data_IF_259461561553
#
_entry.id   IF_259461561553
#
_cell.length_a   1.000
_cell.length_b   1.000
_cell.length_c   1.000
_cell.angle_alpha   90.00
_cell.angle_beta   90.00
_cell.angle_gamma   90.00
#
_symmetry.space_group_name_H-M   'P 1'
#
loop_
_entity.id
_entity.type
_entity.pdbx_description
1 polymer ?
#
# COMPACT_ATOMS: atom_id res chain seq x y z
N UNK A 1 66.14 60.31 34.00
CA UNK A 1 65.35 59.25 33.98
C UNK A 1 64.33 59.39 32.83
N UNK A 2 64.30 58.46 32.68
CA UNK A 2 63.20 58.71 30.73
C UNK A 2 62.79 57.38 30.88
N UNK A 3 61.66 57.09 31.10
CA UNK A 3 60.62 55.80 30.47
C UNK A 3 60.34 55.87 29.11
N UNK A 4 60.92 55.34 27.87
CA UNK A 4 60.37 54.74 26.71
C UNK A 4 59.47 54.09 26.61
N UNK A 5 58.37 54.43 26.51
CA UNK A 5 56.89 53.71 25.57
C UNK A 5 57.34 53.23 24.67
N UNK A 6 57.06 51.55 24.65
CA UNK A 6 56.81 51.26 23.37
C UNK A 6 55.66 50.69 22.98
N UNK A 7 55.23 51.37 21.94
CA UNK A 7 53.66 51.10 21.22
C UNK A 7 53.78 49.65 20.13
N UNK A 8 53.45 48.49 21.04
CA UNK A 8 52.85 47.49 20.15
C UNK A 8 51.94 47.38 19.27
N UNK A 9 52.27 47.53 17.79
CA UNK A 9 51.08 47.46 16.38
C UNK A 9 50.43 45.93 16.86
N UNK A 10 49.53 45.81 17.24
CA UNK A 10 48.44 45.10 16.56
C UNK A 10 48.02 44.42 15.36
N UNK A 11 48.99 43.94 14.50
CA UNK A 11 48.06 43.71 12.95
C UNK A 11 46.69 42.83 13.33
N UNK A 12 46.01 43.11 12.90
CA UNK A 12 44.16 42.15 12.98
C UNK A 12 44.59 41.51 11.74
N UNK A 13 44.89 40.52 11.81
CA UNK A 13 45.02 39.56 10.62
C UNK A 13 42.75 38.78 10.17
N UNK A 14 42.15 39.51 9.71
CA UNK A 14 41.11 39.27 9.14
C UNK A 14 40.95 37.77 8.45
N UNK A 15 40.70 37.07 9.44
CA UNK A 15 40.42 35.85 9.08
C UNK A 15 38.85 35.95 7.92
N UNK A 16 39.42 35.97 6.78
CA UNK A 16 38.13 35.55 6.09
C UNK A 16 37.86 33.79 6.54
N UNK A 17 36.58 34.52 7.31
CA UNK A 17 35.40 32.77 7.64
C UNK A 17 35.03 32.52 5.67
N UNK A 18 35.79 31.87 5.42
CA UNK A 18 35.28 30.50 4.05
C UNK A 18 34.17 30.01 4.42
N UNK A 19 33.27 29.81 3.60
CA UNK A 19 31.53 29.52 3.89
C UNK A 19 32.14 28.33 3.02
N UNK A 20 31.96 27.62 4.10
CA UNK A 20 31.76 25.74 4.32
C UNK A 20 30.89 25.79 2.72
N UNK A 21 31.23 25.36 1.67
CA UNK A 21 30.26 24.92 0.68
C UNK A 21 29.03 24.41 1.62
N UNK A 22 27.77 24.81 1.43
CA UNK A 22 26.92 24.26 2.17
C UNK A 22 26.40 23.09 1.55
N UNK A 23 26.42 21.75 2.33
CA UNK A 23 26.12 20.61 2.35
C UNK A 23 24.27 20.50 1.59
N UNK A 24 24.15 19.89 0.41
CA UNK A 24 22.96 19.82 -0.28
C UNK A 24 22.14 18.82 -0.12
N UNK A 25 22.93 17.46 0.83
CA UNK A 25 22.55 15.97 0.56
C UNK A 25 21.97 16.27 2.07
N UNK A 26 20.15 15.42 1.74
CA UNK A 26 19.39 15.34 2.93
C UNK A 26 17.78 15.08 2.60
N UNK A 27 17.14 14.99 2.64
CA UNK A 27 15.66 15.09 2.34
C UNK A 27 14.85 16.39 2.21
N UNK A 28 14.80 17.11 1.62
CA UNK A 28 13.90 18.17 0.90
C UNK A 28 12.67 18.01 0.69
N UNK A 29 11.27 18.83 1.54
CA UNK A 29 10.45 18.37 1.51
C UNK A 29 9.54 19.92 1.28
N UNK A 30 8.71 20.33 0.19
CA UNK A 30 7.99 21.24 -0.22
C UNK A 30 6.30 20.73 -0.47
N UNK A 31 5.22 21.69 -0.93
CA UNK A 31 3.92 21.23 -1.35
C UNK A 31 3.86 22.20 -2.24
N UNK A 32 3.43 21.55 -3.16
CA UNK A 32 3.28 21.92 -4.49
C UNK A 32 1.38 22.60 -4.68
N UNK A 33 1.20 23.86 -4.60
CA UNK A 33 -0.42 24.17 -5.06
C UNK A 33 -0.70 24.02 -6.58
N UNK A 34 -1.43 22.84 -6.61
CA UNK A 34 -1.81 22.45 -7.78
C UNK A 34 -3.82 22.59 -7.44
N UNK A 35 -4.27 23.61 -8.02
CA UNK A 35 -5.86 23.94 -7.83
C UNK A 35 -6.70 22.75 -8.15
N UNK A 36 -7.36 21.66 -7.93
CA UNK A 36 -7.86 22.19 -6.65
C UNK A 36 -6.57 20.77 -5.54
N UNK A 37 -5.79 20.51 -5.99
CA UNK A 37 -4.94 19.75 -4.93
C UNK A 37 -4.08 20.17 -4.30
N UNK A 38 -3.22 19.64 -3.55
CA UNK A 38 -1.95 20.02 -2.51
C UNK A 38 -1.24 18.98 -2.30
N UNK A 39 -0.03 18.89 -3.39
CA UNK A 39 0.69 17.59 -3.30
C UNK A 39 2.19 18.03 -2.96
N UNK A 40 2.47 16.47 -1.54
CA UNK A 40 3.62 17.29 -1.22
C UNK A 40 4.65 16.28 -2.15
N UNK A 41 6.05 17.15 -2.58
CA UNK A 41 7.03 16.71 -3.12
C UNK A 41 8.77 16.65 -2.00
N UNK A 42 8.85 15.50 -2.70
CA UNK A 42 9.96 15.23 -1.66
C UNK A 42 11.20 14.62 -2.27
N UNK A 43 12.46 15.87 -2.62
CA UNK A 43 13.35 15.43 -3.24
C UNK A 43 14.55 14.20 -2.25
N UNK A 44 15.06 13.27 -2.17
CA UNK A 44 16.39 12.99 -1.40
C UNK A 44 17.36 12.93 -2.05
N UNK A 45 18.26 13.85 -1.65
CA UNK A 45 19.79 13.72 -2.29
C UNK A 45 20.63 13.39 -1.58
N UNK A 46 21.47 12.61 -2.30
CA UNK A 46 22.55 11.91 -1.51
C UNK A 46 23.91 12.29 -2.71
N UNK A 47 24.93 12.17 -1.88
CA UNK A 47 26.40 11.85 -2.94
C UNK A 47 26.82 10.36 -2.89
N UNK A 48 26.63 9.71 -4.01
CA UNK A 48 27.47 8.38 -4.67
C UNK A 48 28.80 8.69 -5.59
N UNK A 49 29.69 8.25 -4.99
CA UNK A 49 31.22 8.12 -5.72
C UNK A 49 31.42 9.88 -5.94
N UNK A 50 31.36 10.84 -4.90
CA UNK A 50 31.57 12.36 -5.52
C UNK A 50 30.56 12.83 -6.44
N UNK A 51 29.78 12.46 -6.69
CA UNK A 51 28.57 13.12 -7.71
C UNK A 51 26.99 13.20 -7.14
N UNK A 52 26.37 14.12 -6.90
CA UNK A 52 25.32 14.22 -6.35
C UNK A 52 24.54 13.18 -7.30
N UNK A 53 23.22 12.75 -6.67
CA UNK A 53 22.15 12.22 -7.63
C UNK A 53 20.84 12.40 -6.25
N UNK A 54 19.76 11.90 -6.81
CA UNK A 54 18.41 12.20 -6.31
C UNK A 54 17.29 11.39 -6.66
N UNK A 55 16.25 11.36 -5.52
CA UNK A 55 14.88 10.63 -6.09
C UNK A 55 13.86 11.44 -5.89
N UNK A 56 12.71 11.57 -6.18
CA UNK A 56 11.90 12.44 -5.69
C UNK A 56 10.94 11.37 -5.37
N UNK A 57 9.77 11.58 -4.31
CA UNK A 57 8.56 11.07 -3.70
C UNK A 57 7.70 11.96 -3.73
N UNK A 58 6.36 11.37 -4.10
CA UNK A 58 4.84 12.40 -3.92
C UNK A 58 3.98 11.29 -3.11
N UNK A 59 3.95 11.68 -1.74
CA UNK A 59 4.11 11.28 -1.08
C UNK A 59 2.14 10.81 -1.28
N UNK A 60 1.42 11.72 -1.48
CA UNK A 60 0.11 12.06 -1.78
C UNK A 60 -0.41 11.36 -3.42
N UNK A 61 0.59 10.44 -3.98
CA UNK A 61 0.25 10.41 -5.11
C UNK A 61 0.64 8.51 -4.82
N UNK A 62 1.24 7.82 -3.82
CA UNK A 62 1.75 6.66 -3.30
C UNK A 62 2.90 6.62 -4.62
N UNK A 63 3.61 7.37 -4.77
CA UNK A 63 4.88 7.90 -5.67
C UNK A 63 6.00 7.61 -4.69
N UNK A 64 6.83 7.05 -5.10
CA UNK A 64 8.02 7.07 -4.80
C UNK A 64 9.74 6.58 -5.73
N UNK A 65 10.53 6.65 -4.83
CA UNK A 65 12.02 6.16 -5.58
C UNK A 65 12.18 6.87 -7.09
N UNK A 66 11.00 7.76 -7.62
CA UNK A 66 11.69 8.18 -9.04
C UNK A 66 12.93 9.25 -9.52
N UNK A 67 13.43 8.23 -10.20
CA UNK A 67 14.97 9.28 -10.88
C UNK A 67 14.79 10.12 -11.02
N UNK A 68 15.84 10.90 -10.32
CA UNK A 68 16.37 12.30 -11.03
C UNK A 68 17.12 12.34 -11.20
N UNK A 69 16.94 12.46 -13.22
CA UNK A 69 18.30 12.06 -14.14
C UNK A 69 18.87 13.42 -14.08
N UNK A 70 19.25 14.69 -13.60
CA UNK A 70 20.27 15.59 -13.30
C UNK A 70 20.40 15.95 -12.23
N UNK A 71 21.22 16.28 -11.11
CA UNK A 71 21.24 16.57 -9.96
C UNK A 71 22.39 17.49 -10.37
N UNK A 72 21.96 19.15 -10.17
CA UNK A 72 23.18 19.98 -10.38
C UNK A 72 23.27 20.97 -9.07
N UNK A 73 23.98 21.49 -8.66
CA UNK A 73 24.29 22.21 -7.52
C UNK A 73 25.82 23.00 -7.28
N UNK A 74 25.72 24.57 -7.26
CA UNK A 74 26.44 25.02 -7.71
C UNK A 74 26.11 26.86 -7.32
N UNK A 75 26.83 27.14 -6.41
CA UNK A 75 26.23 28.68 -5.91
C UNK A 75 25.21 28.90 -5.17
N UNK A 76 25.10 27.93 -4.66
CA UNK A 76 23.35 28.08 -3.85
C UNK A 76 22.26 28.03 -4.68
N UNK A 77 22.37 27.41 -6.13
CA UNK A 77 21.35 27.12 -6.61
C UNK A 77 21.60 25.54 -6.78
N UNK A 78 20.68 24.97 -7.03
CA UNK A 78 19.73 23.53 -7.30
C UNK A 78 19.04 24.03 -8.67
N UNK A 79 19.61 23.00 -9.28
CA UNK A 79 18.64 22.62 -10.38
C UNK A 79 18.28 20.74 -10.59
N UNK A 80 17.13 20.23 -10.71
CA UNK A 80 16.85 18.92 -10.67
C UNK A 80 16.06 18.49 -11.63
N UNK A 81 16.51 17.59 -13.01
CA UNK A 81 16.08 17.03 -13.57
C UNK A 81 14.89 15.91 -13.38
N UNK A 82 14.01 16.11 -13.74
CA UNK A 82 13.02 14.73 -13.22
C UNK A 82 12.32 14.05 -15.25
N UNK A 83 13.22 13.37 -15.72
CA UNK A 83 12.77 13.07 -16.81
C UNK A 83 11.53 12.14 -16.86
N UNK A 84 11.32 11.17 -16.27
CA UNK A 84 10.65 10.15 -16.23
C UNK A 84 9.22 10.81 -16.32
N UNK A 85 8.68 11.93 -15.78
CA UNK A 85 7.51 12.56 -15.40
C UNK A 85 7.42 13.55 -16.22
N UNK A 86 8.60 14.55 -17.10
CA UNK A 86 8.61 15.44 -17.79
C UNK A 86 8.26 17.15 -17.03
N UNK A 87 9.42 16.53 -15.51
CA UNK A 87 9.22 17.59 -15.22
C UNK A 87 10.91 18.34 -14.42
N UNK A 88 11.00 19.37 -13.47
CA UNK A 88 12.24 20.05 -12.98
C UNK A 88 12.03 20.41 -11.91
N UNK A 89 12.75 21.34 -11.21
CA UNK A 89 13.03 22.17 -9.94
C UNK A 89 14.33 22.63 -10.44
N UNK A 90 14.24 24.12 -10.35
CA UNK A 90 15.12 25.08 -10.29
C UNK A 90 14.98 26.23 -9.06
N UNK A 91 16.04 26.10 -8.47
CA UNK A 91 15.79 26.91 -6.75
C UNK A 91 16.86 27.17 -6.28
N UNK A 92 17.24 28.32 -5.32
CA UNK A 92 18.40 28.95 -4.15
C UNK A 92 17.99 28.75 -2.54
N UNK A 93 19.22 28.33 -2.37
CA UNK A 93 19.09 28.42 -0.94
C UNK A 93 18.90 29.44 -0.25
N UNK A 94 17.51 30.08 0.43
CA UNK A 94 17.25 31.27 1.46
C UNK A 94 17.17 31.01 2.59
N UNK A 95 17.60 31.61 3.64
CA UNK A 95 17.36 30.70 4.91
C UNK A 95 17.29 29.60 5.15
N UNK A 96 18.03 28.62 4.69
CA UNK A 96 17.63 27.11 4.97
C UNK A 96 16.97 26.53 4.42
N UNK A 97 15.72 26.90 3.14
CA UNK A 97 15.38 26.73 2.43
C UNK A 97 15.44 26.59 0.89
N UNK A 98 14.88 25.77 0.27
CA UNK A 98 15.33 25.68 -0.74
C UNK A 98 13.79 26.91 -1.81
N UNK A 99 14.19 27.96 -2.14
CA UNK A 99 13.01 28.67 -2.76
C UNK A 99 13.10 28.58 -4.30
N UNK A 100 12.43 28.26 -4.84
CA UNK A 100 12.32 28.25 -6.27
C UNK A 100 10.97 27.76 -7.64
N UNK A 101 10.89 27.03 -8.53
CA UNK A 101 9.96 27.00 -9.45
C UNK A 101 10.22 25.72 -9.31
N UNK A 102 9.02 24.84 -9.77
CA UNK A 102 8.73 23.89 -10.32
C UNK A 102 8.30 23.61 -11.57
N UNK A 103 8.63 23.57 -12.62
CA UNK A 103 7.99 22.70 -13.94
C UNK A 103 8.04 21.66 -14.15
N UNK A 104 6.54 21.45 -15.06
CA UNK A 104 5.96 20.19 -15.14
C UNK A 104 4.74 20.14 -16.31
N UNK A 105 5.34 20.08 -17.48
CA UNK A 105 4.31 19.62 -18.67
C UNK A 105 4.30 21.30 -19.18
N UNK A 106 5.08 22.04 -19.02
CA UNK A 106 4.58 23.12 -20.21
C UNK A 106 4.16 24.33 -18.71
N UNK A 107 3.57 24.02 -17.45
CA UNK A 107 3.19 24.31 -16.36
C UNK A 107 4.61 25.12 -15.22
N UNK A 108 4.42 26.21 -14.59
CA UNK A 108 5.06 26.77 -13.47
C UNK A 108 4.54 27.01 -12.20
N UNK A 109 4.93 26.37 -11.43
CA UNK A 109 4.93 26.23 -10.02
C UNK A 109 5.91 26.76 -8.86
N UNK A 110 5.31 27.96 -8.17
CA UNK A 110 6.15 28.02 -7.20
C UNK A 110 6.23 26.74 -5.79
N UNK A 111 7.67 26.45 -5.70
CA UNK A 111 8.25 25.74 -4.42
C UNK A 111 8.89 26.03 -3.97
N UNK A 112 8.84 26.00 -2.70
CA UNK A 112 9.80 26.24 -1.54
C UNK A 112 9.94 24.83 -0.81
N UNK A 113 10.96 24.24 -0.47
CA UNK A 113 11.29 23.03 0.16
C UNK A 113 12.46 23.06 1.26
N UNK A 114 11.87 22.84 2.59
CA UNK A 114 12.33 22.54 3.68
C UNK A 114 13.46 21.71 3.46
N UNK A 115 14.29 21.61 3.95
CA UNK A 115 15.08 20.01 5.32
C UNK A 115 14.12 19.88 6.10
N UNK A 116 14.57 18.36 6.02
CA UNK A 116 13.81 17.57 7.17
C UNK A 116 14.50 16.92 7.34
N UNK A 117 14.71 16.70 9.03
CA UNK A 117 15.46 15.85 9.46
C UNK A 117 14.79 14.56 10.48
N UNK A 118 15.10 13.58 9.58
CA UNK A 118 14.76 12.17 9.77
C UNK A 118 13.95 11.73 8.56
N UNK A 119 13.25 10.22 8.51
CA UNK A 119 12.66 9.72 7.43
C UNK A 119 11.55 10.43 7.47
N UNK A 120 11.43 10.75 6.01
CA UNK A 120 10.15 11.16 5.65
C UNK A 120 9.07 10.29 4.82
N UNK A 121 9.59 9.03 5.13
CA UNK A 121 8.20 8.02 5.14
C UNK A 121 7.38 8.46 6.39
N UNK A 122 6.71 9.32 6.28
CA UNK A 122 6.03 10.00 7.46
C UNK A 122 5.85 8.72 8.49
N UNK A 123 6.56 8.69 9.93
CA UNK A 123 6.34 7.66 10.83
C UNK A 123 5.45 8.10 10.94
N UNK A 124 4.18 7.19 10.90
CA UNK A 124 2.99 7.06 11.90
C UNK A 124 2.50 6.97 13.23
N UNK A 125 2.08 8.15 13.98
CA UNK A 125 1.82 7.54 15.36
C UNK A 125 2.09 6.46 16.01
N UNK A 126 1.35 5.04 14.92
CA UNK A 126 0.91 3.70 15.54
C UNK A 126 2.11 3.09 14.95
N UNK A 127 3.50 3.48 14.33
CA UNK A 127 5.04 2.65 14.17
C UNK A 127 4.99 2.35 15.09
N UNK A 128 5.86 1.16 15.41
CA UNK A 128 7.11 1.11 16.29
C UNK A 128 7.55 1.34 17.04
N UNK A 129 8.24 1.52 18.56
CA UNK A 129 9.15 2.44 18.68
C UNK A 129 10.93 1.39 19.10
N UNK A 130 11.34 1.64 18.44
CA UNK A 130 12.67 0.91 18.50
C UNK A 130 13.41 1.51 20.06
N UNK A 131 13.83 0.56 20.74
CA UNK A 131 13.98 -0.95 20.86
C UNK A 131 12.65 -1.50 20.63
N UNK A 132 12.83 -2.47 20.12
CA UNK A 132 11.23 -3.02 19.63
C UNK A 132 11.67 -4.48 21.48
N UNK A 133 10.27 -4.38 22.03
CA UNK A 133 10.23 -5.20 23.20
C UNK A 133 9.76 -6.69 22.25
N UNK A 134 10.32 -6.87 21.66
CA UNK A 134 10.19 -8.13 21.26
C UNK A 134 11.45 -8.92 20.20
N UNK A 135 11.68 -9.74 19.86
CA UNK A 135 12.84 -10.06 18.76
C UNK A 135 11.71 -10.06 16.77
N UNK A 136 13.17 -9.62 15.65
CA UNK A 136 12.43 -9.16 15.29
C UNK A 136 13.63 -9.70 14.22
N UNK A 137 13.08 -10.55 13.10
CA UNK A 137 14.05 -11.44 12.14
C UNK A 137 13.87 -11.29 10.91
N UNK A 138 14.82 -10.64 10.05
CA UNK A 138 14.63 -10.88 8.66
C UNK A 138 15.18 -12.60 7.93
N UNK A 139 14.04 -12.88 6.89
CA UNK A 139 14.60 -14.18 6.72
C UNK A 139 13.96 -14.12 5.28
N UNK A 140 14.79 -14.93 4.42
CA UNK A 140 14.34 -15.60 3.02
C UNK A 140 14.15 -16.79 3.18
N UNK A 141 13.60 -16.98 1.94
CA UNK A 141 13.48 -18.91 1.57
C UNK A 141 12.78 -19.00 0.11
N UNK A 142 13.16 -20.21 -0.12
CA UNK A 142 12.48 -20.86 -1.53
C UNK A 142 11.30 -20.33 -1.38
N UNK A 143 10.20 -19.72 -2.68
CA UNK A 143 9.05 -19.54 -3.15
C UNK A 143 8.62 -20.46 -4.46
N UNK A 144 7.53 -20.10 -5.14
CA UNK A 144 7.18 -21.09 -6.41
C UNK A 144 7.90 -20.41 -7.55
N UNK A 145 7.70 -19.01 -7.60
CA UNK A 145 8.71 -18.27 -8.49
C UNK A 145 9.88 -17.92 -8.04
N UNK A 146 10.24 -18.07 -7.20
CA UNK A 146 12.08 -17.25 -6.55
C UNK A 146 11.96 -17.38 -5.32
N UNK A 147 12.55 -16.60 -4.76
CA UNK A 147 13.22 -16.50 -2.95
C UNK A 147 11.85 -15.22 -2.74
N UNK A 148 11.40 -15.59 -1.75
CA UNK A 148 10.66 -14.85 -0.59
C UNK A 148 11.41 -14.99 0.40
N UNK A 149 11.03 -12.98 0.05
CA UNK A 149 11.71 -12.43 2.04
C UNK A 149 10.60 -11.78 2.51
N UNK A 150 10.70 -11.93 3.66
CA UNK A 150 10.19 -11.45 4.92
C UNK A 150 10.86 -10.68 6.04
N UNK A 151 9.63 -10.55 7.14
CA UNK A 151 10.28 -10.36 8.46
C UNK A 151 9.43 -11.38 9.70
N UNK A 152 10.14 -12.30 10.19
CA UNK A 152 9.10 -12.71 11.52
C UNK A 152 9.64 -12.05 12.84
N UNK A 153 8.79 -11.71 13.50
CA UNK A 153 8.29 -10.84 14.94
C UNK A 153 8.22 -12.07 15.96
N UNK A 154 9.51 -12.76 16.71
CA UNK A 154 8.54 -13.69 18.06
C UNK A 154 8.61 -12.92 19.07
N UNK A 155 7.58 -13.11 19.81
CA UNK A 155 7.14 -13.17 21.38
C UNK A 155 8.24 -12.84 22.29
N UNK A 156 8.72 -12.44 23.36
CA UNK A 156 9.70 -12.79 24.47
C UNK A 156 9.86 -14.04 25.06
N UNK A 157 10.42 -14.40 25.75
CA UNK A 157 10.38 -16.12 26.08
C UNK A 157 10.83 -17.01 25.74
N UNK A 158 10.28 -18.39 25.84
CA UNK A 158 10.34 -19.17 25.37
C UNK A 158 9.41 -19.94 24.27
N UNK A 159 9.43 -20.33 23.18
CA UNK A 159 8.22 -20.69 22.80
C UNK A 159 7.91 -22.16 23.57
N UNK A 160 7.13 -22.98 22.10
CA UNK A 160 6.82 -23.02 20.60
C UNK A 160 5.66 -21.87 20.99
N UNK A 161 5.29 -20.85 20.09
CA UNK A 161 4.36 -19.81 19.99
C UNK A 161 3.41 -19.94 19.04
N UNK A 162 2.23 -19.82 19.42
CA UNK A 162 1.19 -19.87 18.14
C UNK A 162 1.65 -18.51 17.09
N UNK A 163 1.40 -18.39 15.77
CA UNK A 163 1.97 -17.32 14.64
C UNK A 163 0.45 -17.41 13.73
N UNK A 164 0.86 -16.22 13.30
CA UNK A 164 -0.21 -15.93 12.36
C UNK A 164 1.03 -15.20 11.23
N UNK A 165 0.79 -15.76 9.57
CA UNK A 165 1.06 -15.56 8.51
C UNK A 165 -0.18 -14.07 8.04
N UNK A 166 0.75 -13.02 7.79
CA UNK A 166 0.15 -11.76 7.16
C UNK A 166 -0.22 -11.66 5.81
N UNK A 167 -1.06 -11.64 4.89
CA UNK A 167 -1.38 -11.98 3.58
C UNK A 167 -1.80 -10.46 3.09
N UNK A 168 -1.07 -10.21 2.53
CA UNK A 168 -1.59 -8.64 2.04
C UNK A 168 -2.90 -8.53 0.56
N UNK A 169 -3.24 -7.15 0.93
CA UNK A 169 -4.21 -7.01 -0.38
C UNK A 169 -4.12 -7.29 -2.04
N UNK A 170 -4.69 -6.68 -3.15
CA UNK A 170 -4.52 -7.08 -4.31
C UNK A 170 -3.28 -5.42 -4.76
N UNK A 171 -2.47 -5.82 -5.68
CA UNK A 171 -1.43 -4.82 -5.94
C UNK A 171 -0.07 -5.54 -5.42
N UNK A 172 1.05 -4.94 -5.91
CA UNK A 172 2.52 -5.22 -5.37
C UNK A 172 2.71 -4.63 -4.37
N UNK A 173 2.39 -5.39 -3.54
CA UNK A 173 2.62 -5.19 -1.59
C UNK A 173 3.49 -5.89 -1.40
N UNK A 174 4.73 -4.15 -0.40
CA UNK A 174 5.61 -5.11 0.45
C UNK A 174 5.32 -5.40 1.52
N UNK A 175 5.72 -6.07 2.60
CA UNK A 175 5.99 -6.75 3.55
C UNK A 175 4.83 -6.15 4.48
N UNK A 176 4.96 -4.93 4.38
CA UNK A 176 4.39 -4.06 5.51
C UNK A 176 2.87 -3.66 4.70
N UNK A 177 2.20 -3.82 3.85
CA UNK A 177 1.55 -3.57 3.11
C UNK A 177 1.35 -1.61 3.17
N UNK A 178 2.47 -1.43 2.58
CA UNK A 178 2.90 0.47 2.58
C UNK A 178 1.78 0.73 1.87
N UNK A 179 0.89 1.59 2.01
CA UNK A 179 -0.14 2.47 1.07
C UNK A 179 -0.42 3.93 2.17
N UNK A 180 0.22 4.58 0.78
CA UNK A 180 -0.58 6.28 1.21
C UNK A 180 0.24 6.68 2.65
N UNK A 181 1.66 5.82 2.88
CA UNK A 181 2.49 6.13 4.41
C UNK A 181 2.47 5.29 5.73
N UNK A 182 0.84 5.08 5.34
CA UNK A 182 0.53 3.75 6.47
C UNK A 182 1.44 2.65 6.01
N UNK A 183 1.97 1.65 7.55
CA UNK A 183 1.86 0.77 7.38
C UNK A 183 1.58 -0.51 7.86
N UNK A 184 -0.01 -0.82 7.50
CA UNK A 184 -1.03 -1.70 8.81
C UNK A 184 -0.66 -3.11 9.16
N UNK A 185 0.22 -3.67 8.18
CA UNK A 185 0.59 -4.59 8.61
C UNK A 185 2.03 -5.27 9.88
N UNK A 186 2.61 -3.55 9.50
CA UNK A 186 3.42 -3.10 10.43
C UNK A 186 2.92 -2.96 12.14
N UNK A 187 1.88 -2.74 11.98
CA UNK A 187 1.16 -1.82 13.36
C UNK A 187 0.52 -3.05 13.71
N UNK A 188 -0.33 -4.10 12.66
CA UNK A 188 -1.08 -5.17 13.09
C UNK A 188 0.03 -6.12 13.77
N UNK A 189 1.47 -6.19 13.24
CA UNK A 189 2.32 -7.43 14.06
C UNK A 189 2.97 -7.12 15.27
N UNK A 190 3.01 -5.87 15.07
CA UNK A 190 3.45 -5.08 16.47
C UNK A 190 2.71 -5.71 17.58
N UNK A 191 1.21 -5.50 17.47
CA UNK A 191 0.07 -5.57 18.46
C UNK A 191 0.32 -6.85 18.66
N UNK A 192 -0.10 -8.00 17.35
CA UNK A 192 -0.05 -9.46 17.92
C UNK A 192 1.35 -9.94 18.43
N UNK A 193 2.30 -9.31 18.24
CA UNK A 193 3.61 -10.11 18.74
C UNK A 193 3.82 -9.17 20.13
N UNK A 194 3.34 -8.10 20.72
CA UNK A 194 3.30 -8.13 21.89
C UNK A 194 2.38 -8.73 23.10
N UNK A 195 1.19 -9.00 21.89
CA UNK A 195 0.21 -10.48 22.84
C UNK A 195 0.82 -12.07 22.66
N UNK A 196 1.87 -12.25 22.60
CA UNK A 196 2.44 -13.81 22.33
C UNK A 196 2.10 -14.39 21.43
N UNK A 197 2.16 -14.05 20.43
CA UNK A 197 1.69 -14.40 19.18
C UNK A 197 2.55 -13.44 18.05
N UNK A 198 3.48 -15.12 17.61
CA UNK A 198 4.59 -14.95 16.68
C UNK A 198 4.13 -14.57 15.39
N UNK A 199 4.60 -13.16 14.51
CA UNK A 199 4.15 -12.96 12.93
C UNK A 199 4.48 -12.77 12.13
N UNK A 200 4.24 -13.62 10.82
CA UNK A 200 5.23 -13.46 9.85
C UNK A 200 5.12 -12.61 8.69
N UNK A 201 5.48 -11.81 8.39
CA UNK A 201 5.10 -10.72 6.73
C UNK A 201 5.94 -10.95 5.94
N UNK A 202 5.54 -11.01 4.67
CA UNK A 202 6.19 -11.27 3.31
C UNK A 202 5.90 -10.22 2.27
N UNK A 203 7.17 -9.83 1.46
CA UNK A 203 7.30 -9.08 0.81
C UNK A 203 6.18 -9.60 -0.71
N UNK A 204 5.54 -9.56 -1.36
CA UNK A 204 4.83 -10.15 -2.59
C UNK A 204 6.40 -10.21 -3.73
N UNK A 205 5.79 -11.31 -4.23
CA UNK A 205 6.96 -11.57 -5.61
C UNK A 205 7.45 -10.67 -6.79
N UNK A 206 8.51 -10.28 -6.61
CA UNK A 206 9.42 -8.87 -7.51
C UNK A 206 9.17 -7.54 -6.91
N UNK A 207 8.73 -7.38 -5.53
CA UNK A 207 8.74 -6.68 -4.77
C UNK A 207 10.05 -6.93 -3.49
N UNK A 208 10.21 -5.66 -2.72
CA UNK A 208 11.22 -5.69 -1.50
C UNK A 208 12.60 -6.69 -1.62
N UNK A 209 12.38 -7.31 -1.32
CA UNK A 209 13.72 -8.37 -0.89
C UNK A 209 13.27 -9.59 -2.15
N UNK A 210 12.01 -9.84 -2.36
CA UNK A 210 11.54 -11.28 -2.95
C UNK A 210 11.62 -10.91 -4.90
N UNK A 211 11.64 -12.11 -5.24
CA UNK A 211 12.24 -12.41 -6.54
C UNK A 211 10.94 -12.87 -7.04
N UNK A 212 10.81 -12.82 -8.82
CA UNK A 212 10.24 -13.63 -9.02
C UNK A 212 9.42 -12.47 -9.99
N UNK A 213 8.02 -12.93 -11.16
CA UNK A 213 7.50 -12.00 -11.95
C UNK A 213 6.32 -11.77 -11.79
N UNK A 214 5.52 -10.63 -11.34
CA UNK A 214 4.23 -10.38 -10.73
C UNK A 214 3.39 -10.36 -11.83
N UNK A 215 3.44 -10.55 -13.51
CA UNK A 215 3.00 -9.56 -14.69
C UNK A 215 2.03 -11.08 -14.84
N UNK A 216 2.40 -12.16 -14.96
CA UNK A 216 1.56 -13.12 -15.67
C UNK A 216 0.57 -14.19 -14.32
N UNK A 217 0.59 -13.51 -13.36
CA UNK A 217 -0.29 -14.75 -12.32
C UNK A 217 -1.41 -14.63 -12.00
N UNK A 218 -2.11 -15.08 -11.24
CA UNK A 218 -3.34 -15.03 -10.44
C UNK A 218 -3.64 -14.96 -9.01
N UNK A 219 -4.53 -14.85 -8.04
CA UNK A 219 -4.02 -14.90 -6.96
C UNK A 219 -4.24 -16.70 -6.38
N UNK A 220 -4.47 -17.37 -7.26
CA UNK A 220 -3.96 -19.04 -7.38
C UNK A 220 -2.65 -18.57 -7.26
N UNK A 221 -1.31 -18.17 -7.88
CA UNK A 221 -0.07 -18.28 -8.24
C UNK A 221 0.25 -16.82 -6.13
N UNK A 222 -0.62 -16.30 -6.39
CA UNK A 222 -0.32 -15.92 -4.93
C UNK A 222 -0.64 -16.93 -3.47
N UNK A 223 -1.48 -17.57 -3.68
CA UNK A 223 -2.08 -18.47 -2.61
C UNK A 223 -0.47 -19.81 -2.62
N UNK A 224 -0.26 -20.08 -3.74
CA UNK A 224 1.39 -20.61 -3.64
C UNK A 224 2.63 -19.89 -2.92
N UNK A 225 2.08 -19.07 -2.99
CA UNK A 225 3.91 -17.69 -2.47
C UNK A 225 3.34 -17.91 -1.36
N UNK A 226 1.76 -17.79 -0.77
CA UNK A 226 1.65 -17.67 0.60
C UNK A 226 1.34 -19.48 1.53
N UNK A 227 1.49 -20.26 0.33
CA UNK A 227 1.49 -21.75 1.17
C UNK A 227 3.03 -21.60 1.74
N UNK A 228 4.12 -20.96 0.84
CA UNK A 228 5.18 -21.68 0.82
C UNK A 228 5.42 -20.80 2.15
N UNK A 229 4.84 -19.70 2.95
CA UNK A 229 5.47 -18.98 3.34
C UNK A 229 4.69 -19.46 4.78
N UNK A 230 3.47 -19.38 4.91
CA UNK A 230 2.71 -20.97 5.78
C UNK A 230 3.66 -21.62 6.47
N UNK A 231 3.99 -22.87 5.59
CA UNK A 231 5.09 -24.14 5.47
C UNK A 231 6.48 -23.16 5.93
N UNK A 232 6.83 -22.30 5.71
CA UNK A 232 8.35 -21.78 6.49
C UNK A 232 8.12 -21.14 7.62
N UNK A 233 6.60 -20.72 7.91
CA UNK A 233 6.44 -20.17 9.52
C UNK A 233 6.34 -21.39 10.03
N UNK A 234 5.56 -22.64 10.08
CA UNK A 234 5.43 -23.82 10.70
C UNK A 234 6.66 -24.79 11.15
N UNK A 235 7.73 -24.77 10.13
CA UNK A 235 9.01 -25.01 10.23
C UNK A 235 9.93 -24.25 11.61
N UNK A 236 9.71 -23.41 11.77
CA UNK A 236 10.97 -22.16 12.82
C UNK A 236 10.38 -22.88 13.87
N UNK A 237 12.11 -23.36 14.42
CA UNK A 237 11.86 -23.87 15.96
C UNK A 237 10.94 -23.88 17.09
N UNK A 238 10.74 -22.43 17.25
CA UNK A 238 9.72 -21.18 18.12
C UNK A 238 8.42 -20.91 17.72
N UNK A 239 7.91 -21.79 16.87
CA UNK A 239 6.68 -21.67 16.54
C UNK A 239 5.89 -23.09 16.62
N UNK A 240 4.78 -22.71 17.10
CA UNK A 240 3.49 -23.91 16.93
C UNK A 240 2.81 -24.13 16.19
N UNK A 241 3.38 -25.17 14.82
CA UNK A 241 2.77 -25.18 13.40
C UNK A 241 1.54 -26.01 13.38
N UNK A 242 0.69 -26.57 14.73
CA UNK A 242 -0.34 -26.94 15.12
C UNK A 242 -1.30 -25.64 15.81
N UNK A 243 -0.73 -24.04 15.73
CA UNK A 243 -1.47 -23.05 16.56
C UNK A 243 -1.15 -22.02 15.17
N UNK A 244 -0.72 -22.28 14.21
CA UNK A 244 -0.16 -21.14 13.12
C UNK A 244 -1.20 -21.23 11.86
N UNK A 245 -1.79 -19.71 11.85
CA UNK A 245 -2.96 -19.16 10.36
C UNK A 245 -2.65 -18.31 9.59
N UNK A 246 -3.80 -18.13 9.20
CA UNK A 246 -3.69 -16.63 8.12
C UNK A 246 -4.27 -15.29 8.74
N UNK A 247 -4.12 -13.90 8.80
CA UNK A 247 -4.90 -13.43 8.74
C UNK A 247 -4.43 -12.60 7.22
N UNK A 248 -5.63 -12.38 6.74
CA UNK A 248 -5.91 -12.04 5.24
C UNK A 248 -6.46 -10.56 4.85
N UNK A 249 -6.13 -9.97 4.52
CA UNK A 249 -6.58 -8.17 3.97
C UNK A 249 -7.37 -8.10 2.89
N UNK A 250 -8.04 -7.99 2.87
CA UNK A 250 -9.41 -7.75 1.13
C UNK A 250 -8.75 -9.14 -0.03
N UNK A 251 -8.04 -9.32 -1.48
CA UNK A 251 -8.02 -10.60 -1.56
C UNK A 251 -6.56 -11.94 -0.89
N UNK A 252 -5.78 -10.88 0.60
CA UNK A 252 -5.44 -11.92 1.06
C UNK A 252 -6.64 -12.79 1.71
N UNK A 253 -7.84 -11.75 2.58
CA UNK A 253 -8.48 -12.78 2.70
C UNK A 253 -8.94 -14.00 1.57
N UNK A 254 -9.26 -13.71 0.32
CA UNK A 254 -9.61 -14.93 -0.45
C UNK A 254 -8.67 -15.90 -0.48
N UNK A 255 -7.23 -15.85 -0.67
CA UNK A 255 -6.19 -16.23 -0.67
C UNK A 255 -5.78 -17.15 0.35
N UNK A 256 -6.49 -16.58 2.00
CA UNK A 256 -6.25 -17.32 3.32
C UNK A 256 -7.42 -18.00 3.18
N UNK A 257 -9.14 -17.88 2.26
CA UNK A 257 -9.94 -19.07 1.99
C UNK A 257 -9.64 -20.09 1.14
N UNK A 258 -8.79 -20.13 0.07
CA UNK A 258 -8.38 -20.70 -0.72
C UNK A 258 -7.43 -21.91 0.01
N UNK A 259 -6.61 -21.29 1.32
CA UNK A 259 -5.48 -22.03 1.91
C UNK A 259 -6.48 -22.77 2.76
N UNK A 260 -7.33 -22.18 3.58
CA UNK A 260 -8.65 -22.69 4.81
C UNK A 260 -8.50 -24.14 4.21
N UNK A 261 -9.38 -23.66 2.64
CA UNK A 261 -10.16 -25.23 2.33
C UNK A 261 -9.73 -26.34 1.91
N UNK A 262 -8.10 -25.98 2.15
CA UNK A 262 -7.48 -27.39 1.18
C UNK A 262 -7.36 -28.04 2.92
N UNK A 263 -6.41 -29.70 2.56
CA UNK A 263 -6.05 -30.05 3.67
C UNK A 263 -4.69 -29.96 3.76
N UNK A 264 -4.16 -29.67 5.30
CA UNK A 264 -2.65 -28.84 5.55
C UNK A 264 -3.03 -27.61 5.66
N UNK A 265 -4.02 -26.57 5.33
CA UNK A 265 -4.17 -24.98 5.30
C UNK A 265 -3.76 -25.04 6.61
N UNK A 266 -4.44 -23.40 7.32
CA UNK A 266 -4.42 -23.23 8.28
C UNK A 266 -4.89 -23.41 9.38
N UNK A 267 -4.73 -23.51 10.62
CA UNK A 267 -5.01 -23.76 12.00
C UNK A 267 -6.20 -23.08 12.33
N UNK A 268 -6.47 -21.45 11.86
CA UNK A 268 -7.26 -20.39 11.69
C UNK A 268 -7.03 -19.65 10.73
N UNK A 269 -8.43 -18.71 10.33
CA UNK A 269 -8.22 -17.58 9.32
C UNK A 269 -8.66 -16.21 10.12
N UNK A 270 -8.53 -15.55 9.58
CA UNK A 270 -9.01 -14.26 9.61
C UNK A 270 -8.89 -13.24 8.60
N UNK A 271 -10.49 -13.23 8.23
CA UNK A 271 -10.51 -11.95 7.24
C UNK A 271 -11.06 -10.55 6.91
N UNK A 272 -9.79 -9.91 7.03
CA UNK A 272 -9.87 -8.65 7.33
C UNK A 272 -10.28 -7.82 5.33
N UNK A 273 -11.82 -6.80 5.58
CA UNK A 273 -12.28 -6.86 4.49
C UNK A 273 -12.30 -7.63 3.21
N UNK A 274 -12.64 -8.56 3.58
CA UNK A 274 -12.48 -10.08 2.65
C UNK A 274 -13.62 -9.84 1.61
N UNK A 275 -13.80 -10.28 -0.20
CA UNK A 275 -14.38 -10.71 -0.84
C UNK A 275 -15.28 -11.77 -0.68
N UNK A 276 -16.36 -11.52 -0.32
CA UNK A 276 -17.58 -12.76 0.09
C UNK A 276 -18.49 -12.86 -1.33
N UNK A 277 -18.25 -12.32 -2.55
CA UNK A 277 -19.92 -12.09 -3.70
C UNK A 277 -18.13 -12.24 -4.67
N UNK A 278 -18.39 -12.82 -6.30
CA UNK A 278 -17.61 -12.49 -6.80
C UNK A 278 -17.34 -11.53 -7.74
N UNK A 279 -15.79 -10.87 -7.92
CA UNK A 279 -15.56 -9.66 -8.64
C UNK A 279 -16.52 -9.27 -9.44
N UNK A 280 -17.24 -9.88 -10.59
CA UNK A 280 -18.11 -9.39 -11.33
C UNK A 280 -19.11 -8.41 -10.53
N UNK A 281 -19.90 -8.81 -9.32
CA UNK A 281 -20.52 -8.26 -8.76
C UNK A 281 -20.31 -7.08 -7.86
N UNK A 282 -18.85 -7.63 -6.95
CA UNK A 282 -18.41 -6.43 -6.40
C UNK A 282 -17.45 -5.19 -7.26
N UNK A 283 -16.46 -5.51 -8.25
CA UNK A 283 -16.04 -4.70 -9.07
C UNK A 283 -17.25 -3.04 -9.09
N UNK A 284 -18.31 -3.47 -9.84
CA UNK A 284 -19.94 -2.35 -9.81
C UNK A 284 -19.94 -2.05 -9.07
N UNK A 285 -20.28 -2.17 -7.47
CA UNK A 285 -20.97 -1.80 -6.35
C UNK A 285 -19.82 -0.98 -6.08
N UNK A 286 -18.46 -1.55 -5.95
CA UNK A 286 -17.01 -0.52 -5.62
C UNK A 286 -17.52 0.35 -6.29
N UNK A 287 -17.62 1.08 -7.81
CA UNK A 287 -17.30 1.32 -8.65
C UNK A 287 -18.17 2.56 -8.15
N UNK A 288 -19.74 2.17 -8.11
CA UNK A 288 -20.69 3.39 -7.82
C UNK A 288 -20.32 3.69 -6.33
N UNK A 289 -20.21 3.35 -5.17
CA UNK A 289 -20.05 3.53 -4.24
C UNK A 289 -18.73 4.86 -3.89
N UNK A 290 -17.25 4.16 -4.90
CA UNK A 290 -16.37 5.08 -4.56
C UNK A 290 -16.56 6.59 -4.96
N UNK A 291 -17.50 6.41 -6.72
CA UNK A 291 -17.89 7.75 -7.44
C UNK A 291 -18.74 8.56 -6.89
N UNK A 292 -19.86 8.13 -6.07
CA UNK A 292 -20.85 8.86 -5.24
C UNK A 292 -19.98 9.25 -3.94
N UNK A 293 -19.31 8.66 -3.22
CA UNK A 293 -18.63 9.37 -2.21
C UNK A 293 -17.56 10.44 -2.63
N UNK A 294 -17.37 10.31 -3.95
CA UNK A 294 -16.37 11.42 -4.65
C UNK A 294 -17.29 12.71 -5.38
N UNK A 295 -19.04 12.23 -5.13
CA UNK A 295 -19.83 13.78 -5.57
C UNK A 295 -19.68 13.69 -7.10
N UNK A 296 -19.78 12.49 -7.57
CA UNK A 296 -20.19 11.83 -9.31
C UNK A 296 -21.85 11.98 -9.40
N UNK A 297 -22.02 12.51 -10.68
CA UNK A 297 -23.41 12.56 -10.98
C UNK A 297 -23.81 11.47 -10.81
N UNK A 298 -25.24 10.71 -10.87
CA UNK A 298 -26.08 9.22 -11.06
C UNK A 298 -25.84 9.25 -12.26
N UNK A 299 -25.82 10.56 -13.38
CA UNK A 299 -25.51 9.87 -14.63
C UNK A 299 -24.75 9.17 -15.00
N UNK A 300 -23.22 10.04 -14.41
CA UNK A 300 -21.82 9.52 -14.62
C UNK A 300 -21.85 8.18 -14.00
N UNK A 301 -21.84 7.92 -12.63
CA UNK A 301 -22.22 6.78 -12.05
C UNK A 301 -23.03 5.81 -12.78
N UNK A 302 -24.12 5.65 -13.55
CA UNK A 302 -24.65 4.88 -14.34
C UNK A 302 -23.94 4.37 -15.85
N UNK A 303 -23.03 5.55 -16.62
CA UNK A 303 -22.20 5.34 -17.48
C UNK A 303 -21.52 4.46 -17.25
N UNK A 304 -20.19 4.89 -15.89
CA UNK A 304 -19.17 4.28 -15.48
C UNK A 304 -19.81 2.59 -15.32
N UNK A 305 -20.82 2.48 -14.66
CA UNK A 305 -21.25 0.93 -14.63
C UNK A 305 -21.35 0.25 -15.83
N UNK A 306 -22.34 0.62 -16.62
CA UNK A 306 -22.40 0.19 -18.10
C UNK A 306 -21.18 -0.03 -18.79
N UNK A 307 -19.98 1.02 -18.52
CA UNK A 307 -19.11 1.04 -19.04
C UNK A 307 -18.28 -0.66 -18.68
N UNK A 308 -18.01 -0.73 -17.20
CA UNK A 308 -17.50 -2.04 -16.69
C UNK A 308 -18.03 -3.16 -17.37
N UNK A 309 -19.73 -3.07 -17.38
CA UNK A 309 -20.65 -4.66 -17.71
C UNK A 309 -19.77 -4.98 -19.10
N UNK A 310 -19.63 -4.13 -19.99
CA UNK A 310 -19.43 -4.05 -21.57
C UNK A 310 -17.85 -4.48 -21.27
N UNK A 311 -17.00 -4.08 -20.49
CA UNK A 311 -15.84 -4.36 -20.23
C UNK A 311 -15.56 -5.65 -20.34
N UNK A 312 -16.22 -5.88 -18.68
CA UNK A 312 -15.98 -7.53 -18.04
C UNK A 312 -16.76 -8.36 -19.04
N UNK A 313 -17.46 -8.33 -19.92
CA UNK A 313 -18.23 -9.06 -20.64
C UNK A 313 -17.11 -9.63 -22.16
N UNK A 314 -15.93 -8.46 -22.13
CA UNK A 314 -15.52 -8.82 -22.97
C UNK A 314 -14.33 -9.91 -22.67
N UNK A 315 -13.82 -9.55 -20.94
CA UNK A 315 -13.01 -10.03 -20.40
C UNK A 315 -13.21 -12.03 -20.07
N UNK A 316 -14.28 -11.99 -19.88
CA UNK A 316 -14.71 -13.34 -20.30
C UNK A 316 -14.92 -14.20 -22.17
N UNK A 317 -14.92 -13.18 -22.72
CA UNK A 317 -15.62 -13.53 -24.45
C UNK A 317 -14.13 -13.80 -24.90
N UNK A 318 -12.84 -13.44 -24.70
CA UNK A 318 -11.83 -13.14 -25.41
C UNK A 318 -10.34 -13.73 -24.70
N UNK A 319 -10.04 -15.20 -25.14
CA UNK A 319 -9.27 -15.59 -24.23
C UNK A 319 -7.49 -15.12 -24.36
N UNK A 320 -7.20 -14.23 -25.80
CA UNK A 320 -5.85 -14.11 -26.00
C UNK A 320 -5.73 -12.65 -25.09
N UNK A 321 -4.71 -12.91 -24.77
CA UNK A 321 -4.65 -11.47 -24.40
C UNK A 321 -4.55 -10.01 -25.03
N UNK A 322 -3.28 -10.28 -25.86
CA UNK A 322 -3.26 -8.82 -26.82
C UNK A 322 -4.75 -8.73 -27.69
N UNK A 323 -5.65 -9.66 -27.77
CA UNK A 323 -6.79 -9.90 -28.82
C UNK A 323 -7.44 -9.11 -27.72
N UNK A 324 -7.31 -9.60 -26.53
CA UNK A 324 -8.75 -9.01 -25.28
C UNK A 324 -8.28 -7.21 -25.20
N UNK A 325 -6.95 -7.19 -24.97
CA UNK A 325 -6.30 -5.99 -24.68
C UNK A 325 -7.20 -4.87 -26.07
N UNK A 326 -6.89 -5.05 -27.32
CA UNK A 326 -7.45 -4.75 -28.55
C UNK A 326 -8.74 -4.44 -28.43
N UNK A 327 -9.72 -5.75 -27.64
CA UNK A 327 -10.99 -5.33 -27.89
C UNK A 327 -11.49 -4.23 -26.44
N UNK A 328 -10.96 -4.54 -25.40
CA UNK A 328 -11.00 -3.46 -24.86
C UNK A 328 -11.01 -1.95 -24.81
N UNK A 329 -9.89 -1.91 -25.64
CA UNK A 329 -9.60 -0.64 -26.21
C UNK A 329 -10.90 0.24 -26.84
N UNK A 330 -10.95 -0.48 -27.86
CA UNK A 330 -12.34 -0.54 -28.77
C UNK A 330 -13.40 -0.24 -27.98
N UNK A 331 -13.60 -1.10 -27.44
CA UNK A 331 -15.05 -1.13 -26.50
C UNK A 331 -15.20 0.32 -25.07
N UNK A 332 -14.04 0.59 -24.94
CA UNK A 332 -13.83 1.65 -24.00
C UNK A 332 -13.72 3.33 -24.96
N UNK A 333 -13.83 3.29 -26.05
CA UNK A 333 -13.43 4.30 -26.90
C UNK A 333 -15.34 4.01 -27.53
N UNK A 334 -15.89 3.07 -27.87
CA UNK A 334 -17.43 2.93 -28.05
C UNK A 334 -18.06 3.58 -26.99
N UNK A 335 -17.90 3.17 -25.79
CA UNK A 335 -18.90 3.60 -24.71
C UNK A 335 -18.89 4.85 -24.12
N UNK A 336 -17.64 5.26 -24.62
CA UNK A 336 -16.98 6.85 -24.43
C UNK A 336 -17.81 7.73 -25.13
N UNK A 337 -17.73 7.43 -26.75
CA UNK A 337 -18.14 7.82 -27.61
C UNK A 337 -19.80 8.31 -27.46
N UNK A 338 -20.80 6.73 -26.65
CA UNK A 338 -22.17 7.00 -27.08
C UNK A 338 -22.19 7.14 -26.07
N UNK A 339 -21.52 7.99 -24.67
CA UNK A 339 -21.97 8.50 -23.21
C UNK A 339 -22.63 9.71 -23.90
N UNK A 340 -23.67 10.44 -22.68
CA UNK A 340 -23.65 11.72 -22.30
C UNK A 340 -22.71 13.05 -22.11
N UNK A 341 -22.95 14.10 -23.33
CA UNK A 341 -21.59 14.60 -23.17
C UNK A 341 -21.29 15.17 -21.64
N UNK A 342 -22.36 15.83 -20.39
CA UNK A 342 -22.29 15.94 -19.39
C UNK A 342 -21.00 14.82 -18.24
N UNK A 343 -21.80 13.83 -18.57
CA UNK A 343 -20.84 12.09 -17.40
C UNK A 343 -19.59 11.86 -18.29
N UNK A 344 -19.43 11.88 -19.97
CA UNK A 344 -18.29 11.96 -20.27
C UNK A 344 -17.67 12.44 -20.08
N UNK A 345 -17.33 13.44 -20.18
CA UNK A 345 -16.30 14.86 -19.41
C UNK A 345 -16.56 14.85 -18.21
N UNK A 346 -16.98 14.45 -17.24
CA UNK A 346 -17.06 14.01 -15.47
C UNK A 346 -15.81 12.51 -15.63
N UNK A 347 -16.24 11.58 -16.48
CA UNK A 347 -15.67 10.24 -16.38
C UNK A 347 -14.00 11.02 -16.72
N UNK A 348 -13.83 11.53 -17.83
CA UNK A 348 -12.93 11.68 -19.34
C UNK A 348 -11.71 12.63 -17.75
N UNK A 349 -12.31 13.50 -16.86
CA UNK A 349 -11.53 14.56 -15.96
C UNK A 349 -10.45 13.60 -15.36
N UNK A 350 -10.62 12.51 -14.84
CA UNK A 350 -9.65 11.57 -14.05
C UNK A 350 -9.12 10.32 -15.01
N UNK A 351 -8.84 10.52 -16.84
CA UNK A 351 -8.52 9.59 -17.16
C UNK A 351 -7.52 9.87 -18.33
N UNK A 352 -6.35 9.78 -18.26
CA UNK A 352 -5.23 10.36 -18.94
C UNK A 352 -5.07 9.04 -19.78
N UNK A 353 -4.75 9.49 -21.15
CA UNK A 353 -4.81 8.21 -22.12
C UNK A 353 -3.27 7.01 -21.75
N UNK A 354 -2.61 7.48 -20.97
CA UNK A 354 -1.60 6.31 -20.15
C UNK A 354 -2.67 5.51 -19.12
N UNK A 355 -3.25 6.27 -18.05
CA UNK A 355 -4.49 5.67 -17.22
C UNK A 355 -5.18 4.51 -17.85
N UNK A 356 -5.61 4.98 -19.07
CA UNK A 356 -6.80 4.03 -19.62
C UNK A 356 -5.67 3.08 -20.30
N UNK A 357 -4.47 3.24 -21.06
CA UNK A 357 -3.72 2.12 -21.73
C UNK A 357 -3.09 0.77 -20.43
N UNK A 358 -2.84 2.12 -19.45
CA UNK A 358 -2.56 0.98 -18.06
C UNK A 358 -3.59 0.08 -17.68
N UNK A 359 -5.07 0.82 -17.54
CA UNK A 359 -6.13 0.06 -16.94
C UNK A 359 -6.51 -0.99 -18.10
N UNK A 360 -6.40 -0.57 -19.51
CA UNK A 360 -6.46 -1.90 -20.04
C UNK A 360 -6.11 -2.81 -20.08
N UNK A 361 -4.49 -2.39 -19.81
CA UNK A 361 -3.68 -3.97 -19.75
C UNK A 361 -3.58 -4.74 -18.35
N UNK A 362 -4.04 -3.65 -17.43
CA UNK A 362 -4.70 -4.51 -15.95
C UNK A 362 -6.28 -5.58 -16.21
N UNK A 363 -7.50 -5.38 -16.91
CA UNK A 363 -8.18 -5.80 -17.68
C UNK A 363 -8.14 -6.86 -18.10
N UNK A 364 -6.65 -6.92 -18.71
CA UNK A 364 -6.53 -8.28 -19.70
C UNK A 364 -5.68 -9.05 -19.01
N UNK A 365 -5.01 -9.03 -17.52
CA UNK A 365 -3.95 -9.57 -17.13
C UNK A 365 -4.82 -10.58 -16.67
N UNK A 366 -4.13 -12.10 -16.60
CA UNK A 366 -4.64 -13.24 -15.74
C UNK A 366 -5.00 -13.01 -14.49
N UNK A 367 -4.90 -12.39 -13.39
CA UNK A 367 -5.08 -12.00 -12.37
C UNK A 367 -6.51 -11.59 -12.29
N UNK A 368 -6.84 -10.46 -13.56
CA UNK A 368 -8.35 -9.53 -13.24
C UNK A 368 -9.62 -10.58 -13.70
N UNK A 369 -8.46 -11.15 -14.83
CA UNK A 369 -9.99 -12.85 -14.86
C UNK A 369 -10.34 -13.39 -14.00
N UNK A 370 -9.36 -14.46 -13.65
CA UNK A 370 -9.39 -14.74 -11.87
C UNK A 370 -10.11 -14.36 -11.31
N UNK A 371 -9.69 -13.26 -10.96
CA UNK A 371 -10.58 -12.05 -9.81
C UNK A 371 -12.06 -12.04 -10.50
N UNK A 372 -12.58 -11.83 -11.40
CA UNK A 372 -13.69 -11.40 -11.68
C UNK A 372 -14.75 -12.74 -11.97
N UNK A 373 -14.03 -13.77 -12.13
CA UNK A 373 -14.82 -14.73 -12.22
C UNK A 373 -15.21 -15.91 -10.60
N UNK A 374 -13.87 -15.67 -9.81
CA UNK A 374 -13.57 -16.74 -8.73
C UNK A 374 -15.09 -15.93 -7.77
N UNK A 375 -15.46 -17.38 -7.62
CA UNK A 375 -16.62 -16.94 -6.27
C UNK A 375 -16.41 -17.84 -5.19
N UNK A 376 -15.98 -16.98 -4.17
CA UNK A 376 -15.18 -17.20 -2.99
C UNK A 376 -16.15 -18.22 -2.31
N UNK A 377 -17.63 -18.02 -1.95
CA UNK A 377 -18.30 -19.00 -1.42
C UNK A 377 -17.84 -20.62 -1.50
N UNK A 378 -17.30 -20.79 -2.92
CA UNK A 378 -16.77 -22.29 -3.13
C UNK A 378 -16.20 -22.88 -2.34
N UNK A 379 -14.84 -22.11 -1.81
CA UNK A 379 -13.64 -22.08 -0.77
C UNK A 379 -14.42 -21.99 0.81
N UNK A 380 -14.81 -20.90 0.57
CA UNK A 380 -15.56 -20.20 2.24
C UNK A 380 -16.18 -21.85 3.30
N UNK A 381 -17.41 -22.09 1.88
CA UNK A 381 -17.95 -23.98 2.35
C UNK A 381 -17.26 -24.83 2.91
N UNK A 382 -15.95 -24.99 2.54
CA UNK A 382 -15.42 -25.67 2.71
C UNK A 382 -14.22 -25.31 4.16
N UNK A 383 -14.45 -24.72 4.28
CA UNK A 383 -13.48 -24.57 5.56
C UNK A 383 -14.10 -24.87 7.13
N UNK A 384 -13.68 -25.39 7.67
CA UNK A 384 -13.81 -25.96 9.24
C UNK A 384 -12.85 -25.86 9.89
N UNK A 385 -11.73 -24.84 10.01
CA UNK A 385 -11.25 -24.23 11.27
C UNK A 385 -11.83 -22.91 11.71
N UNK A 386 -11.19 -22.52 12.80
CA UNK A 386 -12.14 -20.81 13.56
C UNK A 386 -11.91 -20.22 12.16
N UNK A 387 -12.98 -19.05 12.47
CA UNK A 387 -13.06 -17.89 11.00
C UNK A 387 -13.15 -16.60 11.89
N UNK A 388 -12.46 -16.04 11.54
CA UNK A 388 -12.88 -14.53 12.14
C UNK A 388 -13.36 -13.81 10.57
N UNK A 389 -14.48 -12.74 10.51
CA UNK A 389 -14.26 -12.47 9.22
C UNK A 389 -14.75 -10.92 9.81
N UNK A 390 -13.92 -10.20 9.17
CA UNK A 390 -14.55 -8.73 9.88
C UNK A 390 -14.55 -7.28 8.52
N UNK A 391 -15.31 -6.41 8.85
CA UNK A 391 -15.17 -5.65 7.60
C UNK A 391 -15.53 -4.19 8.06
N UNK A 392 -15.20 -3.08 7.77
CA UNK A 392 -15.07 -1.58 8.01
C UNK A 392 -16.98 -1.09 7.72
N UNK A 393 -17.62 -0.37 8.50
CA UNK A 393 -18.99 -0.20 8.36
C UNK A 393 -18.82 1.45 7.01
N UNK A 394 -17.71 2.02 6.56
CA UNK A 394 -17.42 2.47 5.91
C UNK A 394 -16.61 1.97 4.84
N UNK A 395 -16.54 1.00 4.67
CA UNK A 395 -15.49 0.21 3.64
C UNK A 395 -16.64 0.65 2.42
N UNK A 396 -15.92 1.52 1.07
CA UNK A 396 -15.86 1.44 -0.48
C UNK A 396 -16.17 0.60 -1.28
N UNK A 397 -14.88 -0.10 -1.11
CA UNK A 397 -14.08 -1.35 -1.43
C UNK A 397 -15.02 -2.52 -1.48
N UNK A 398 -14.81 -3.17 -0.62
CA UNK A 398 -15.74 -4.25 0.08
C UNK A 398 -16.76 -4.29 0.76
N UNK A 399 -18.11 -3.29 0.06
CA UNK A 399 -19.21 -3.29 1.30
C UNK A 399 -19.33 -3.92 2.08
N UNK A 400 -19.50 -4.27 3.37
CA UNK A 400 -19.58 -4.85 4.46
C UNK A 400 -21.30 -5.63 4.70
N UNK A 401 -22.30 -4.97 4.12
CA UNK A 401 -23.32 -5.61 3.99
C UNK A 401 -23.41 -6.91 3.09
N UNK A 402 -23.08 -6.92 1.82
CA UNK A 402 -23.08 -7.36 1.23
C UNK A 402 -22.13 -8.70 1.28
N UNK A 403 -21.13 -8.11 1.47
CA UNK A 403 -19.98 -9.20 1.45
C UNK A 403 -20.03 -10.27 3.16
N UNK A 404 -20.04 -9.59 4.22
CA UNK A 404 -20.81 -10.36 5.47
C UNK A 404 -21.04 -11.08 5.54
N UNK A 405 -22.16 -11.06 5.11
CA UNK A 405 -23.74 -11.78 4.99
C UNK A 405 -23.01 -13.07 3.66
N UNK A 406 -22.86 -12.47 2.50
CA UNK A 406 -22.45 -13.54 1.42
C UNK A 406 -20.67 -14.88 2.47
N UNK A 407 -20.17 -14.36 3.11
CA UNK A 407 -19.36 -15.09 4.05
C UNK A 407 -19.98 -15.66 5.12
N UNK A 408 -20.88 -15.45 5.70
CA UNK A 408 -21.74 -16.03 7.00
C UNK A 408 -22.38 -17.07 6.38
N UNK A 409 -23.03 -16.80 5.12
CA UNK A 409 -23.73 -17.83 4.38
C UNK A 409 -23.16 -19.42 3.85
N UNK A 410 -21.79 -18.75 3.49
CA UNK A 410 -21.63 -19.91 3.05
C UNK A 410 -20.86 -20.79 3.75
N UNK A 411 -20.56 -19.98 5.25
CA UNK A 411 -20.03 -20.70 6.16
C UNK A 411 -20.85 -21.42 7.33
N UNK A 412 -22.10 -21.07 7.12
CA UNK A 412 -23.57 -21.75 7.64
C UNK A 412 -23.26 -22.92 6.61
N UNK A 413 -23.32 -22.72 5.64
CA UNK A 413 -23.88 -23.91 4.29
C UNK A 413 -23.03 -24.81 4.41
N UNK A 414 -21.49 -24.47 4.70
CA UNK A 414 -20.53 -25.46 4.61
C UNK A 414 -20.28 -25.92 6.38
N UNK A 415 -21.33 -25.74 7.64
CA UNK A 415 -21.45 -26.84 8.61
C UNK A 415 -19.71 -26.18 9.73
N UNK A 416 -19.33 -24.25 8.90
CA UNK A 416 -18.03 -24.34 10.03
C UNK A 416 -18.87 -23.96 11.31
N UNK A 417 -17.68 -24.65 11.99
CA UNK A 417 -18.32 -25.12 13.46
C UNK A 417 -17.36 -24.17 14.31
N UNK A 418 -16.64 -22.73 14.49
CA UNK A 418 -16.37 -21.71 15.02
C UNK A 418 -16.30 -20.57 13.73
N UNK A 419 -17.10 -19.92 14.08
CA UNK A 419 -17.59 -18.49 13.04
C UNK A 419 -17.52 -17.30 13.77
N UNK A 420 -17.43 -16.19 13.46
CA UNK A 420 -17.44 -15.20 13.87
C UNK A 420 -17.72 -14.04 12.48
N UNK A 421 -19.10 -13.09 12.32
CA UNK A 421 -18.96 -12.47 11.40
C UNK A 421 -19.62 -11.06 12.12
N UNK A 422 -18.51 -9.76 11.86
CA UNK A 422 -18.62 -8.61 12.70
C UNK A 422 -18.42 -7.48 11.24
N UNK A 423 -19.13 -6.18 11.73
CA UNK A 423 -19.10 -5.57 11.01
C UNK A 423 -18.87 -4.42 12.19
N UNK A 424 -17.58 -3.32 11.44
CA UNK A 424 -16.67 -2.53 12.75
C UNK A 424 -17.44 -1.36 11.77
N UNK A 425 -17.88 -0.17 13.27
CA UNK A 425 -18.76 0.93 13.03
C UNK A 425 -17.55 1.85 12.67
N UNK A 426 -17.85 2.84 11.51
CA UNK A 426 -16.93 3.73 11.40
C UNK A 426 -15.70 3.81 10.84
N UNK A 427 -15.06 2.42 10.67
CA UNK A 427 -13.87 2.16 9.64
C UNK A 427 -14.14 2.18 8.48
N UNK A 428 -12.99 2.47 7.85
CA UNK A 428 -12.66 2.14 6.03
C UNK A 428 -12.42 0.85 5.99
N UNK A 429 -11.72 0.66 4.53
CA UNK A 429 -11.10 -0.50 4.14
C UNK A 429 -9.66 -1.02 4.16
N UNK A 430 -9.07 0.34 5.38
CA UNK A 430 -7.92 0.10 5.46
C UNK A 430 -7.66 -0.21 7.07
N UNK A 431 -9.34 -0.55 7.44
CA UNK A 431 -9.93 -0.47 8.94
C UNK A 431 -9.23 1.22 10.03
N UNK A 432 -9.24 1.81 9.55
CA UNK A 432 -8.77 3.63 9.87
C UNK A 432 -10.28 3.89 10.25
N UNK A 433 -10.09 4.97 11.11
CA UNK A 433 -11.62 6.07 11.38
C UNK A 433 -11.94 6.75 10.17
N UNK A 434 -13.37 6.79 9.46
CA UNK A 434 -13.05 7.59 8.65
C UNK A 434 -14.38 8.46 8.67
N UNK A 435 -14.60 9.97 7.84
CA UNK A 435 -16.17 10.21 7.54
C UNK A 435 -16.69 9.85 6.51
N UNK A 436 -16.23 9.28 5.26
CA UNK A 436 -16.94 9.27 4.31
C UNK A 436 -16.53 7.69 3.65
N UNK A 437 -15.30 7.22 4.22
CA UNK A 437 -14.66 6.14 3.18
C UNK A 437 -13.33 6.11 1.88
N UNK A 438 -13.78 7.65 1.22
CA UNK A 438 -13.34 7.34 0.84
C UNK A 438 -12.15 7.57 0.22
N UNK A 439 -11.14 6.69 -0.65
CA UNK A 439 -9.59 6.25 -0.55
C UNK A 439 -8.97 7.80 -0.61
N UNK A 440 -9.44 8.75 -0.85
CA UNK A 440 -8.73 10.44 -0.58
C UNK A 440 -8.32 10.68 0.96
N UNK A 441 -9.01 10.52 1.85
CA UNK A 441 -9.12 10.15 3.22
C UNK A 441 -7.41 9.98 3.69
N UNK A 442 -7.13 8.42 3.47
CA UNK A 442 -6.02 7.23 3.53
C UNK A 442 -4.78 8.22 3.76
N UNK A 443 -4.27 9.07 2.66
CA UNK A 443 -2.85 9.71 3.17
C UNK A 443 -3.24 11.23 4.59
N UNK A 444 -4.70 11.39 4.73
CA UNK A 444 -4.21 12.13 5.43
C UNK A 444 -4.82 11.73 6.89
N UNK A 445 -5.23 10.79 6.99
CA UNK A 445 -5.83 10.22 8.42
C UNK A 445 -4.54 9.43 9.44
N UNK A 446 -4.05 10.33 10.44
CA UNK A 446 -3.30 9.80 10.98
C UNK A 446 -3.04 8.28 11.26
N UNK A 447 -4.23 7.95 12.16
CA UNK A 447 -4.71 6.59 12.37
C UNK A 447 -4.10 5.46 11.04
N UNK A 448 -3.15 4.98 11.57
CA UNK A 448 -3.09 3.86 10.81
C UNK A 448 -3.73 2.06 10.91
N UNK A 449 -4.18 1.67 11.79
CA UNK A 449 -4.74 1.09 12.31
C UNK A 449 -5.91 1.14 13.43
N UNK A 450 -7.33 1.26 13.56
CA UNK A 450 -8.03 1.63 14.55
C UNK A 450 -7.82 0.39 15.91
N UNK A 451 -7.77 1.21 16.75
CA UNK A 451 -8.35 0.35 18.46
C UNK A 451 -8.74 -0.72 18.22
N UNK A 452 -10.19 -0.02 17.99
CA UNK A 452 -11.09 -1.15 17.94
C UNK A 452 -11.22 -2.52 16.79
N UNK A 453 -10.25 -2.21 16.02
CA UNK A 453 -9.89 -3.62 14.87
C UNK A 453 -9.06 -4.22 15.72
N UNK A 454 -7.90 -3.43 15.90
CA UNK A 454 -6.47 -4.47 16.92
C UNK A 454 -7.31 -5.30 17.66
N UNK A 455 -7.66 -4.56 18.83
CA UNK A 455 -8.54 -5.64 20.07
C UNK A 455 -9.42 -6.25 19.80
N UNK A 456 -10.24 -6.34 18.70
CA UNK A 456 -11.01 -7.25 18.26
C UNK A 456 -10.82 -8.98 17.36
N UNK A 457 -9.50 -8.48 16.50
CA UNK A 457 -8.55 -9.15 16.35
C UNK A 457 -7.59 -9.65 17.82
N UNK A 458 -6.72 -9.49 18.23
CA UNK A 458 -6.14 -9.38 19.27
C UNK A 458 -7.22 -10.15 19.98
N UNK A 459 -7.97 -9.99 20.76
CA UNK A 459 -9.11 -10.74 21.70
C UNK A 459 -9.39 -11.84 21.13
N UNK A 460 -10.00 -11.89 19.72
CA UNK A 460 -10.18 -13.29 19.47
C UNK A 460 -9.46 -14.37 19.17
N UNK A 461 -7.98 -14.07 18.75
CA UNK A 461 -7.11 -15.11 18.83
C UNK A 461 -6.43 -15.37 20.40
N UNK A 462 -6.42 -14.23 20.95
CA UNK A 462 -5.85 -14.34 22.75
C UNK A 462 -6.63 -15.88 23.13
N UNK A 463 -8.02 -15.38 22.95
CA UNK A 463 -8.70 -16.89 23.35
C UNK A 463 -9.24 -18.14 22.76
N UNK A 464 -8.40 -18.11 21.48
CA UNK A 464 -8.49 -19.47 21.02
C UNK A 464 -6.80 -20.07 21.14
N UNK A 465 -5.86 -19.52 21.22
CA UNK A 465 -4.77 -19.49 21.17
C UNK A 465 -3.95 -19.44 22.41
N UNK A 466 -4.25 -19.06 23.16
CA UNK A 466 -3.48 -18.43 24.20
C UNK A 466 -4.22 -18.62 25.98
N UNK A 467 -5.20 -19.11 25.49
CA UNK A 467 -6.28 -19.80 26.89
C UNK A 467 -6.62 -21.33 26.69
N UNK A 468 -5.48 -22.12 27.89
CA UNK A 468 -5.96 -22.94 28.14
C UNK A 468 -7.38 -23.99 28.35
#
# INVERSE_FOLDING_TARGET
MVMKRIVLLTAALLVAAGCSPEDITGTWQGTLATAPAKLRVVFNISRQDGRLTATLDSPDQAVRGVPVAGVEFAQGRLKLDVAAINAGFEGVIENGRLVGTWRQAGAEFPLELARVQGDLTGRRPQDPLLPLPYRSEDITFPGPAGTIAGTLTLPEGDGPFPAALLVSGSGQQNRDQEIFGHRPFLVLADHLTRRGIAVLRCDDRGIGGSTGDPTLVSSEDFALDAQAALDRLRAHPEVDAARTGIIGHSEGALIGAMLAARDGGPAFLVMLAGPGIPGRELLPLQGELLMRAGGASEAAIAANRRLQERLFAKVRQVAEPDALAVELGLTFEEEMAAMDPAARAELAAELSPRAVAAQVRALASPWFRFFLEYDPATDIRRIKVPVLALCGSKDLQVPSARNLAAIKAALEAGQNPDHAVGELPGLNHLFQTAETGHIREYAATEETFALLALETIGGWLEERLLED
#
